data_IF_254140920717
#
_entry.id   IF_254140920717
#
_cell.length_a   1.000
_cell.length_b   1.000
_cell.length_c   1.000
_cell.angle_alpha   90.00
_cell.angle_beta   90.00
_cell.angle_gamma   90.00
#
_symmetry.space_group_name_H-M   'P 1'
#
loop_
_entity.id
_entity.type
_entity.pdbx_description
1 polymer ?
#
# COMPACT_ATOMS: atom_id res chain seq x y z
N UNK A 1 -24.57 29.29 14.17
CA UNK A 1 -24.00 28.04 13.39
C UNK A 1 -24.26 28.36 11.96
N UNK A 2 -22.35 29.31 11.40
CA UNK A 2 -22.10 29.61 10.18
C UNK A 2 -21.95 28.24 8.89
N UNK A 3 -22.86 28.15 8.20
CA UNK A 3 -23.21 27.50 7.01
C UNK A 3 -22.04 26.90 6.21
N UNK A 4 -20.60 27.96 6.36
CA UNK A 4 -19.35 27.49 5.47
C UNK A 4 -18.74 27.02 6.50
N UNK A 5 -18.90 27.50 7.68
CA UNK A 5 -17.83 26.47 8.80
C UNK A 5 -18.63 24.60 8.35
N UNK A 6 -19.77 24.34 8.39
CA UNK A 6 -20.44 23.23 8.03
C UNK A 6 -19.84 22.69 7.33
N UNK A 7 -19.94 23.60 6.06
CA UNK A 7 -19.46 22.56 4.55
C UNK A 7 -18.16 22.58 4.45
N UNK A 8 -16.95 23.65 5.17
CA UNK A 8 -15.47 22.57 5.32
C UNK A 8 -15.52 21.42 6.48
N UNK A 9 -16.24 21.08 7.17
CA UNK A 9 -15.73 20.56 8.53
C UNK A 9 -16.80 19.11 7.52
N UNK A 10 -17.80 19.16 6.88
CA UNK A 10 -18.43 18.13 6.60
C UNK A 10 -17.24 16.93 5.80
N UNK A 11 -16.52 17.52 4.64
CA UNK A 11 -15.72 16.42 3.85
C UNK A 11 -14.64 15.95 4.79
N UNK A 12 -14.23 16.45 5.59
CA UNK A 12 -12.99 16.55 6.67
C UNK A 12 -13.70 15.18 7.81
N UNK A 13 -14.76 15.18 8.10
CA UNK A 13 -15.62 13.90 9.07
C UNK A 13 -15.86 13.31 8.29
N UNK A 14 -16.21 13.14 7.15
CA UNK A 14 -16.33 12.14 6.07
C UNK A 14 -15.30 11.35 5.41
N UNK A 15 -14.04 12.27 5.14
CA UNK A 15 -12.81 11.30 5.44
C UNK A 15 -12.26 10.52 6.43
N UNK A 16 -12.44 11.41 7.74
CA UNK A 16 -12.18 10.98 9.04
C UNK A 16 -12.54 9.43 8.92
N UNK A 17 -14.08 9.56 9.20
CA UNK A 17 -14.71 8.25 9.09
C UNK A 17 -14.09 6.65 8.00
N UNK A 18 -14.49 7.29 6.72
CA UNK A 18 -13.53 6.71 5.49
C UNK A 18 -12.24 5.68 6.15
N UNK A 19 -11.59 6.48 6.28
CA UNK A 19 -10.14 6.02 6.48
C UNK A 19 -10.25 5.06 8.34
N UNK A 20 -11.05 5.38 8.65
CA UNK A 20 -11.27 4.71 10.51
C UNK A 20 -11.52 3.25 10.01
N UNK A 21 -12.76 3.19 9.20
CA UNK A 21 -13.68 2.71 9.15
C UNK A 21 -12.85 1.23 7.94
N UNK A 22 -12.02 1.69 6.81
CA UNK A 22 -11.13 1.44 5.78
C UNK A 22 -9.96 0.76 6.97
N UNK A 23 -9.46 1.32 7.52
CA UNK A 23 -8.59 0.80 8.27
C UNK A 23 -8.96 -0.67 9.24
N UNK A 24 -10.72 -0.60 9.57
CA UNK A 24 -10.93 -1.87 10.76
C UNK A 24 -11.32 -2.66 9.80
N UNK A 25 -11.62 -2.60 8.44
CA UNK A 25 -12.28 -3.49 7.70
C UNK A 25 -10.96 -4.06 7.15
N UNK A 26 -10.00 -3.63 6.65
CA UNK A 26 -8.35 -3.97 6.26
C UNK A 26 -7.99 -5.15 7.07
N UNK A 27 -7.89 -4.79 8.34
CA UNK A 27 -7.19 -5.66 9.53
C UNK A 27 -8.40 -6.51 9.61
N UNK A 28 -9.66 -6.65 9.47
CA UNK A 28 -10.37 -7.58 9.55
C UNK A 28 -10.40 -8.73 8.65
N UNK A 29 -10.03 -8.51 7.12
CA UNK A 29 -10.10 -8.60 5.68
C UNK A 29 -8.82 -9.69 6.01
N UNK A 30 -7.34 -8.62 5.85
CA UNK A 30 -6.38 -9.40 6.62
C UNK A 30 -6.33 -10.68 7.41
N UNK A 31 -6.88 -10.73 8.79
CA UNK A 31 -7.12 -11.57 9.82
C UNK A 31 -7.43 -12.80 8.64
N UNK A 32 -9.14 -12.44 8.22
CA UNK A 32 -9.98 -13.06 7.51
C UNK A 32 -9.21 -14.43 6.41
N UNK A 33 -8.43 -13.33 5.61
CA UNK A 33 -7.85 -13.91 4.42
C UNK A 33 -6.76 -14.95 5.13
N UNK A 34 -5.91 -14.75 6.58
CA UNK A 34 -4.55 -15.61 6.54
C UNK A 34 -5.41 -16.87 7.24
N UNK A 35 -6.69 -16.49 7.59
CA UNK A 35 -7.05 -17.78 8.42
C UNK A 35 -7.53 -18.75 7.18
N UNK A 36 -8.55 -17.96 6.25
CA UNK A 36 -9.25 -18.98 5.27
C UNK A 36 -8.00 -19.42 3.84
N UNK A 37 -7.38 -18.84 4.02
CA UNK A 37 -5.92 -19.83 3.22
C UNK A 37 -5.06 -20.26 3.73
N UNK A 38 -5.36 -20.76 4.97
CA UNK A 38 -4.53 -21.54 6.32
C UNK A 38 -5.60 -22.82 6.19
N UNK A 39 -6.65 -22.71 6.30
CA UNK A 39 -7.94 -23.70 5.86
C UNK A 39 -7.90 -24.53 4.99
N UNK A 40 -7.99 -23.65 3.45
CA UNK A 40 -8.38 -24.37 1.81
C UNK A 40 -6.60 -25.43 2.03
N UNK A 41 -5.60 -24.37 2.65
CA UNK A 41 -4.34 -25.27 2.12
C UNK A 41 -4.45 -26.64 3.35
N UNK A 42 -4.74 -26.69 4.47
CA UNK A 42 -4.84 -28.01 5.38
C UNK A 42 -6.22 -29.04 4.50
N UNK A 43 -6.98 -28.19 3.38
CA UNK A 43 -8.40 -29.21 2.87
C UNK A 43 -7.60 -29.62 1.63
N UNK A 44 -6.43 -28.79 1.21
CA UNK A 44 -6.06 -29.58 -0.04
C UNK A 44 -4.84 -30.48 0.40
N UNK A 45 -4.38 -30.57 1.40
CA UNK A 45 -3.23 -31.09 2.31
C UNK A 45 -4.09 -32.91 2.29
N UNK A 46 -5.25 -32.68 2.98
CA UNK A 46 -5.96 -33.72 3.51
C UNK A 46 -6.76 -34.24 2.37
N UNK A 47 -7.04 -33.65 0.77
CA UNK A 47 -7.45 -34.15 -0.09
C UNK A 47 -6.34 -35.05 -0.49
N UNK A 48 -5.38 -34.35 -0.82
CA UNK A 48 -4.51 -34.86 -1.62
C UNK A 48 -4.11 -36.00 -1.52
N UNK A 49 -3.85 -37.20 -1.66
CA UNK A 49 -3.35 -38.50 -1.73
C UNK A 49 -1.81 -38.56 -1.86
N UNK A 50 -1.19 -37.54 -1.52
CA UNK A 50 -0.21 -37.53 -1.45
C UNK A 50 0.97 -38.34 -0.28
N UNK A 51 2.07 -39.46 -0.90
CA UNK A 51 3.07 -39.59 -0.45
C UNK A 51 4.25 -38.89 0.46
N UNK A 52 3.96 -38.29 1.08
CA UNK A 52 5.58 -37.95 2.05
C UNK A 52 6.81 -38.33 2.01
N UNK A 53 7.24 -37.82 2.07
CA UNK A 53 8.85 -38.88 1.66
C UNK A 53 9.04 -39.36 3.46
N UNK A 54 9.34 -39.95 4.00
CA UNK A 54 9.43 -40.89 5.13
C UNK A 54 10.30 -40.04 5.70
N UNK A 55 10.94 -38.97 5.44
CA UNK A 55 11.92 -38.20 6.41
C UNK A 55 10.84 -36.66 6.29
N UNK A 56 9.53 -36.41 6.22
CA UNK A 56 8.79 -35.01 6.45
C UNK A 56 7.24 -35.67 6.85
N UNK A 57 7.44 -35.02 8.01
CA UNK A 57 5.74 -35.21 8.62
C UNK A 57 5.14 -34.33 8.12
N UNK A 58 3.90 -34.50 7.80
CA UNK A 58 3.04 -33.60 7.60
C UNK A 58 2.49 -32.19 8.71
N UNK A 59 2.70 -32.88 9.93
CA UNK A 59 2.94 -31.79 10.74
C UNK A 59 3.96 -30.81 10.58
N UNK A 60 4.56 -31.10 10.03
CA UNK A 60 5.96 -30.10 9.89
C UNK A 60 5.85 -29.06 8.91
N UNK A 61 5.25 -29.67 7.74
CA UNK A 61 4.88 -29.01 6.34
C UNK A 61 3.73 -28.05 6.79
N UNK A 62 3.21 -28.23 7.54
CA UNK A 62 2.05 -27.46 8.28
C UNK A 62 2.16 -26.29 9.46
N UNK A 63 3.41 -26.76 10.02
CA UNK A 63 4.35 -25.81 10.87
C UNK A 63 4.82 -24.98 10.60
N UNK A 64 5.52 -25.38 9.15
CA UNK A 64 6.32 -24.40 8.13
C UNK A 64 5.46 -23.37 7.66
N UNK A 65 4.37 -23.73 6.60
CA UNK A 65 3.59 -22.75 6.01
C UNK A 65 2.91 -21.61 7.08
N UNK A 66 2.48 -22.44 8.23
CA UNK A 66 1.83 -21.21 9.10
C UNK A 66 2.94 -20.21 9.40
N UNK A 67 4.17 -20.49 9.65
CA UNK A 67 5.12 -19.88 9.90
C UNK A 67 5.43 -18.51 8.57
N UNK A 68 5.49 -19.37 7.89
CA UNK A 68 5.53 -18.54 6.62
C UNK A 68 4.58 -17.21 6.30
N UNK A 69 3.15 -17.71 6.35
CA UNK A 69 2.01 -16.94 6.56
C UNK A 69 2.28 -15.82 7.33
N UNK A 70 2.46 -16.58 8.80
CA UNK A 70 2.76 -15.19 9.84
C UNK A 70 3.55 -13.88 9.65
N UNK A 71 4.59 -14.73 8.84
CA UNK A 71 5.69 -13.79 8.64
C UNK A 71 5.65 -12.97 7.51
N UNK A 72 4.21 -12.78 6.70
CA UNK A 72 3.44 -11.85 6.09
C UNK A 72 2.59 -10.74 6.45
N UNK A 73 2.29 -11.37 7.75
CA UNK A 73 0.92 -10.11 8.47
C UNK A 73 2.26 -8.78 9.00
N UNK A 74 3.25 -8.97 8.99
CA UNK A 74 4.28 -7.55 9.74
C UNK A 74 4.28 -6.78 8.44
N UNK A 75 4.22 -7.33 7.08
CA UNK A 75 4.35 -6.12 6.24
C UNK A 75 2.89 -5.89 5.73
N UNK A 76 1.99 -6.07 6.11
CA UNK A 76 0.74 -5.37 6.04
C UNK A 76 -0.11 -4.32 7.16
N UNK A 77 1.16 -4.49 7.96
CA UNK A 77 0.75 -3.39 9.65
C UNK A 77 0.91 -1.77 8.78
N UNK A 78 2.24 -1.71 8.33
CA UNK A 78 2.70 -0.55 7.68
C UNK A 78 1.18 -0.09 6.77
N UNK A 79 0.15 -0.52 6.05
CA UNK A 79 -0.96 -0.33 5.55
C UNK A 79 -2.01 0.22 6.45
N UNK A 80 -2.11 -0.56 7.43
CA UNK A 80 -3.09 -0.51 8.61
C UNK A 80 -2.41 1.06 9.39
N UNK A 81 -1.32 0.91 9.72
CA UNK A 81 -0.95 2.46 9.96
C UNK A 81 -1.05 3.70 9.38
N UNK A 82 -1.16 2.78 7.90
CA UNK A 82 -1.43 4.75 7.12
C UNK A 82 -2.96 5.19 7.05
N UNK A 83 -3.58 3.93 7.29
CA UNK A 83 -5.25 4.05 7.12
C UNK A 83 -5.44 5.28 8.62
N UNK A 84 -4.95 4.55 9.77
CA UNK A 84 -4.87 5.09 10.78
C UNK A 84 -4.17 6.49 11.23
N UNK A 85 -2.98 7.02 10.80
CA UNK A 85 -2.28 8.17 10.88
C UNK A 85 -3.00 8.72 9.32
N UNK A 86 -3.68 8.79 8.71
CA UNK A 86 -4.39 9.43 7.46
C UNK A 86 -5.78 9.96 8.51
N UNK A 87 -6.41 8.79 9.32
CA UNK A 87 -7.99 9.31 10.23
C UNK A 87 -7.60 9.88 11.33
N UNK A 88 -6.28 9.88 11.52
CA UNK A 88 -5.96 11.05 12.59
C UNK A 88 -5.88 12.38 12.13
N UNK A 89 -4.72 12.01 10.90
CA UNK A 89 -4.50 13.55 10.28
C UNK A 89 -6.08 14.12 9.90
N UNK A 90 -6.99 13.46 9.86
CA UNK A 90 -8.44 14.31 9.84
C UNK A 90 -8.86 14.40 11.26
N UNK A 91 -8.88 13.92 12.10
CA UNK A 91 -9.58 14.39 13.52
C UNK A 91 -8.96 15.36 13.61
N UNK A 92 -7.66 16.49 13.55
CA UNK A 92 -6.52 17.51 13.57
C UNK A 92 -7.77 18.47 13.10
N UNK A 93 -7.88 17.66 11.51
CA UNK A 93 -8.31 18.78 10.61
C UNK A 93 -9.58 19.36 11.06
N UNK A 94 -10.34 18.31 11.36
CA UNK A 94 -11.81 19.05 12.01
C UNK A 94 -11.52 19.41 13.28
N UNK A 95 -10.72 19.22 14.22
CA UNK A 95 -10.45 20.35 15.23
C UNK A 95 -10.12 21.52 15.12
N UNK A 96 -9.45 21.98 13.66
CA UNK A 96 -9.06 23.05 12.97
C UNK A 96 -9.98 23.85 12.35
N UNK A 97 -11.02 23.11 11.79
CA UNK A 97 -12.46 23.38 10.99
C UNK A 97 -13.33 24.38 12.22
N UNK A 98 -13.60 23.52 13.47
CA UNK A 98 -14.53 24.21 14.69
C UNK A 98 -13.84 25.18 15.81
N UNK A 99 -12.32 25.09 15.94
CA UNK A 99 -11.70 25.69 17.05
C UNK A 99 -11.00 26.42 16.43
N UNK A 100 -10.59 27.79 17.35
CA UNK A 100 -9.20 28.71 16.63
C UNK A 100 -8.22 28.02 16.67
N UNK A 101 -7.18 28.62 15.28
CA UNK A 101 -6.01 28.14 14.88
C UNK A 101 -4.98 27.95 15.88
N UNK A 102 -4.59 26.58 16.07
CA UNK A 102 -3.38 26.24 16.53
C UNK A 102 -2.34 25.31 15.63
N UNK A 103 -1.01 26.07 15.93
CA UNK A 103 0.08 25.85 14.79
C UNK A 103 0.26 24.19 15.03
N UNK A 104 0.54 23.79 16.64
CA UNK A 104 0.26 22.28 16.51
C UNK A 104 -0.25 21.45 16.15
N UNK A 105 -1.49 21.61 15.98
CA UNK A 105 -2.91 20.77 15.64
C UNK A 105 -2.52 20.29 13.99
N UNK A 106 -2.23 21.82 13.49
CA UNK A 106 -1.96 22.27 11.96
C UNK A 106 -0.38 21.76 11.73
N UNK A 107 0.48 21.34 12.32
CA UNK A 107 1.52 20.15 12.19
C UNK A 107 1.35 19.45 12.49
N UNK A 108 0.12 18.71 13.27
CA UNK A 108 0.16 17.33 13.28
C UNK A 108 -0.92 16.89 12.65
N UNK A 109 -1.80 17.31 11.73
CA UNK A 109 -2.79 17.90 10.42
C UNK A 109 -1.57 17.14 9.46
N UNK A 110 -0.76 17.83 8.81
CA UNK A 110 0.05 17.96 7.33
C UNK A 110 0.82 17.20 7.67
N UNK A 111 1.54 16.77 8.34
CA UNK A 111 2.52 15.81 8.72
C UNK A 111 1.71 14.39 8.78
N UNK A 112 0.80 13.95 9.58
CA UNK A 112 0.19 12.58 9.63
C UNK A 112 -0.43 12.41 8.03
N UNK A 113 -1.24 13.18 7.26
CA UNK A 113 -1.86 13.50 6.38
C UNK A 113 -0.42 13.16 5.15
N UNK A 114 0.80 13.88 5.19
CA UNK A 114 1.80 13.59 4.54
C UNK A 114 2.21 12.05 4.14
N UNK A 115 2.64 12.01 5.39
CA UNK A 115 3.37 10.90 5.61
C UNK A 115 2.66 9.46 5.17
N UNK A 116 1.16 9.33 5.17
CA UNK A 116 0.63 8.52 4.53
C UNK A 116 0.86 7.48 3.72
N UNK A 117 0.40 8.00 2.82
CA UNK A 117 0.81 7.80 1.15
C UNK A 117 2.54 6.87 1.42
N UNK A 118 3.56 7.66 1.84
CA UNK A 118 4.66 7.11 1.84
C UNK A 118 4.05 5.50 2.80
N UNK A 119 3.87 5.50 3.88
CA UNK A 119 3.88 4.12 4.45
C UNK A 119 2.95 3.15 3.62
N UNK A 120 1.82 3.71 2.98
CA UNK A 120 1.25 2.52 2.12
C UNK A 120 1.74 2.00 0.98
N UNK A 121 2.67 3.09 0.14
CA UNK A 121 3.89 2.58 -0.50
C UNK A 121 4.95 1.02 0.16
N UNK A 122 5.23 1.35 1.03
CA UNK A 122 5.75 0.19 2.03
C UNK A 122 5.09 -1.24 1.58
N UNK A 123 4.16 -1.02 1.74
CA UNK A 123 3.43 -2.40 1.54
C UNK A 123 2.91 -2.83 0.05
N UNK A 124 2.49 -1.90 -0.66
CA UNK A 124 2.94 -1.69 -2.23
C UNK A 124 3.76 -2.32 -2.87
N UNK A 125 5.00 -1.76 -2.26
CA UNK A 125 6.69 -2.44 -2.84
C UNK A 125 6.56 -3.76 -2.19
N UNK A 126 6.32 -3.82 -1.03
CA UNK A 126 6.61 -5.62 -0.23
C UNK A 126 6.03 -6.62 -1.35
N UNK A 127 4.56 -6.23 -1.88
CA UNK A 127 3.50 -7.16 -2.04
C UNK A 127 4.38 -7.46 -3.40
N UNK A 128 4.34 -6.17 -4.41
CA UNK A 128 5.11 -6.36 -5.90
C UNK A 128 6.21 -6.94 -6.01
N UNK A 129 7.84 -6.62 -4.96
CA UNK A 129 8.57 -7.64 -4.53
C UNK A 129 8.11 -9.33 -4.77
N UNK A 130 7.34 -9.04 -3.98
CA UNK A 130 6.91 -10.48 -3.48
C UNK A 130 6.37 -11.39 -4.43
N UNK A 131 5.65 -10.94 -5.05
CA UNK A 131 4.94 -11.35 -6.48
C UNK A 131 5.92 -11.60 -7.61
N UNK A 132 7.31 -10.87 -7.59
CA UNK A 132 8.18 -11.23 -8.67
C UNK A 132 9.15 -12.15 -8.20
N UNK A 133 9.29 -12.47 -7.47
CA UNK A 133 10.03 -13.67 -6.51
C UNK A 133 8.98 -14.80 -6.81
N UNK A 134 8.16 -15.10 -6.85
CA UNK A 134 7.27 -15.88 -6.75
C UNK A 134 6.79 -16.59 -8.36
N UNK A 135 6.88 -15.49 -9.26
CA UNK A 135 6.71 -15.41 -10.39
C UNK A 135 8.01 -16.22 -11.08
N UNK A 136 9.37 -15.66 -10.23
CA UNK A 136 10.61 -16.49 -10.18
C UNK A 136 11.31 -15.69 -11.80
N UNK A 137 10.31 -14.02 -12.30
CA UNK A 137 10.96 -13.17 -12.76
C UNK A 137 12.46 -12.86 -12.21
N UNK A 138 13.05 -12.69 -13.18
CA UNK A 138 14.14 -11.75 -12.67
C UNK A 138 13.98 -10.64 -12.43
N UNK A 139 14.81 -9.01 -11.26
CA UNK A 139 14.15 -7.89 -10.89
C UNK A 139 14.11 -7.20 -12.41
N UNK A 140 12.67 -6.70 -12.78
CA UNK A 140 12.69 -5.92 -13.92
C UNK A 140 13.79 -4.50 -14.02
N UNK A 141 13.74 -4.28 -13.13
CA UNK A 141 14.59 -3.41 -12.83
C UNK A 141 16.63 -3.68 -13.23
N UNK A 142 16.98 -5.15 -13.63
CA UNK A 142 18.05 -5.37 -13.68
C UNK A 142 19.14 -5.56 -12.92
N UNK A 143 18.39 -4.98 -11.59
CA UNK A 143 19.56 -4.32 -9.87
C UNK A 143 19.37 -5.74 -9.18
N UNK A 144 20.47 -5.90 -9.00
CA UNK A 144 20.42 -6.93 -7.61
C UNK A 144 19.17 -6.78 -6.77
N UNK A 145 18.53 -8.13 -6.16
CA UNK A 145 17.62 -7.55 -5.63
C UNK A 145 17.94 -6.91 -3.85
N UNK A 146 19.54 -7.23 -3.33
CA UNK A 146 19.36 -6.43 -2.25
C UNK A 146 19.81 -4.51 -2.63
N UNK A 147 20.16 -4.34 -3.65
CA UNK A 147 20.53 -2.64 -3.97
C UNK A 147 19.21 -2.58 -4.39
N UNK A 148 18.49 -2.77 -4.91
CA UNK A 148 16.63 -2.83 -4.93
C UNK A 148 16.10 -2.35 -3.39
N UNK A 149 15.87 -3.34 -2.96
CA UNK A 149 15.09 -3.16 -1.30
C UNK A 149 15.91 -2.11 -0.98
N UNK A 150 17.45 -1.59 -0.85
CA UNK A 150 18.11 -0.90 -0.13
C UNK A 150 17.51 0.57 -0.95
N UNK A 151 17.67 1.03 -1.90
CA UNK A 151 17.10 1.71 -2.83
C UNK A 151 16.09 2.40 -2.77
N UNK A 152 14.68 1.54 -2.53
CA UNK A 152 13.66 2.13 -2.16
C UNK A 152 13.31 2.24 -1.24
N UNK A 153 13.56 1.07 0.07
CA UNK A 153 13.38 1.60 1.91
C UNK A 153 13.95 2.98 1.88
N UNK A 154 15.15 2.96 1.40
CA UNK A 154 15.95 4.41 1.64
C UNK A 154 14.96 5.91 1.16
N UNK A 155 14.60 5.53 -0.06
CA UNK A 155 14.03 6.82 -0.56
C UNK A 155 12.60 7.27 -0.15
N UNK A 156 12.00 6.14 0.61
CA UNK A 156 10.76 6.24 1.79
C UNK A 156 11.54 6.67 2.83
N UNK A 157 11.96 5.97 3.18
CA UNK A 157 12.54 6.78 4.89
C UNK A 157 13.15 8.40 4.51
N UNK A 158 14.03 8.54 3.42
CA UNK A 158 14.26 10.14 3.25
C UNK A 158 13.02 10.88 3.52
N UNK A 159 12.32 10.58 2.28
CA UNK A 159 11.33 11.04 2.40
C UNK A 159 10.54 11.81 3.07
N UNK A 160 10.60 10.60 4.14
CA UNK A 160 9.45 10.73 5.31
C UNK A 160 9.86 11.70 6.25
N UNK A 161 11.25 11.72 6.62
CA UNK A 161 12.01 11.68 7.53
C UNK A 161 12.09 13.80 7.04
N UNK A 162 12.21 14.19 5.68
CA UNK A 162 12.42 15.58 5.35
C UNK A 162 10.81 16.26 5.48
N UNK A 163 9.72 15.32 5.68
CA UNK A 163 8.68 15.78 5.63
C UNK A 163 8.12 15.68 7.24
N UNK A 164 8.16 15.12 8.29
CA UNK A 164 8.56 15.71 9.27
C UNK A 164 9.32 16.39 9.84
N UNK A 165 10.71 16.76 9.88
CA UNK A 165 11.71 17.60 9.56
C UNK A 165 11.12 19.06 9.28
N UNK A 166 10.23 19.20 8.17
CA UNK A 166 9.19 20.33 7.72
C UNK A 166 8.40 20.64 8.38
N UNK A 167 7.62 19.48 8.79
CA UNK A 167 6.15 19.43 10.09
C UNK A 167 6.78 20.51 11.48
N UNK A 168 7.86 20.02 11.92
CA UNK A 168 8.66 20.35 13.38
C UNK A 168 8.92 22.18 13.06
N UNK A 169 9.44 22.03 11.71
CA UNK A 169 10.01 23.81 11.98
C UNK A 169 8.70 24.70 11.12
N UNK A 170 7.34 23.89 11.03
CA UNK A 170 6.11 24.91 11.10
C UNK A 170 5.97 25.82 12.29
N UNK A 171 6.61 25.47 13.56
CA UNK A 171 6.59 26.18 14.50
C UNK A 171 7.29 27.24 14.61
N UNK A 172 8.15 27.55 14.04
CA UNK A 172 9.17 28.58 13.72
C UNK A 172 8.60 29.21 12.45
N UNK A 173 8.02 31.14 13.22
CA UNK A 173 7.33 32.17 11.36
C UNK A 173 8.11 32.07 10.65
N UNK A 174 9.84 32.21 11.00
CA UNK A 174 10.67 33.00 10.30
C UNK A 174 11.35 31.37 9.57
N UNK A 175 11.23 30.25 9.83
CA UNK A 175 11.74 29.30 9.41
C UNK A 175 10.53 28.77 7.51
N UNK A 176 9.66 29.60 7.54
CA UNK A 176 8.81 29.10 6.25
C UNK A 176 9.42 28.70 4.89
N UNK A 177 10.41 29.32 4.46
CA UNK A 177 11.16 29.27 3.02
C UNK A 177 11.89 28.32 3.06
N UNK A 178 12.28 27.65 4.73
CA UNK A 178 13.02 26.30 5.05
C UNK A 178 12.22 25.21 4.82
N UNK A 179 10.65 24.90 5.37
CA UNK A 179 10.06 24.37 5.10
C UNK A 179 9.53 24.22 3.93
N UNK A 180 8.97 25.19 3.16
CA UNK A 180 8.76 24.71 1.41
C UNK A 180 9.90 23.70 1.38
N UNK A 181 11.12 24.27 1.54
CA UNK A 181 12.41 23.66 0.81
C UNK A 181 12.10 21.87 1.36
N UNK A 182 12.31 21.57 2.78
CA UNK A 182 12.03 20.58 3.05
C UNK A 182 10.53 19.69 2.15
N UNK A 183 9.55 20.39 2.66
CA UNK A 183 8.14 19.63 2.13
C UNK A 183 8.57 19.14 0.30
N UNK A 184 9.11 20.38 -0.08
CA UNK A 184 9.30 20.00 -1.64
C UNK A 184 10.34 18.84 -1.95
N UNK A 185 11.19 18.83 -1.08
CA UNK A 185 13.02 17.91 -1.32
C UNK A 185 11.94 16.32 -0.69
N UNK A 186 11.34 16.42 0.20
CA UNK A 186 10.59 15.55 0.76
C UNK A 186 9.60 14.54 -0.70
N UNK A 187 8.71 15.30 -1.23
CA UNK A 187 7.95 14.74 -1.81
C UNK A 187 8.17 14.60 -3.50
N UNK A 188 9.40 15.65 -3.54
CA UNK A 188 10.66 15.02 -5.08
C UNK A 188 10.85 13.68 -5.27
N UNK A 189 11.67 13.30 -4.14
CA UNK A 189 12.13 12.10 -3.33
C UNK A 189 11.07 11.16 -3.56
N UNK A 190 9.78 11.36 -3.07
CA UNK A 190 8.31 10.32 -3.36
C UNK A 190 8.22 9.72 -4.84
N UNK A 191 8.09 10.94 -5.41
CA UNK A 191 7.94 11.02 -6.82
C UNK A 191 8.67 10.09 -7.76
N UNK A 192 10.53 10.63 -7.28
CA UNK A 192 11.27 9.34 -7.92
C UNK A 192 10.77 7.93 -7.95
N UNK A 193 10.49 7.83 -6.53
CA UNK A 193 10.30 6.29 -6.15
C UNK A 193 9.04 5.53 -6.42
N UNK A 194 8.02 6.77 -6.27
CA UNK A 194 7.06 6.61 -7.47
C UNK A 194 7.09 5.94 -9.08
N UNK A 195 7.68 6.95 -9.73
CA UNK A 195 8.17 6.80 -10.69
C UNK A 195 9.13 5.29 -11.24
N UNK A 196 10.02 5.45 -10.62
CA UNK A 196 10.82 3.73 -10.98
C UNK A 196 9.85 2.79 -10.45
N UNK A 197 8.65 2.67 -9.29
CA UNK A 197 8.31 0.96 -8.87
C UNK A 197 7.33 1.12 -10.39
N UNK A 198 6.38 2.36 -10.49
CA UNK A 198 5.40 2.32 -11.80
C UNK A 198 6.22 1.94 -13.20
N UNK A 199 7.06 2.23 -13.50
CA UNK A 199 8.20 1.84 -14.44
C UNK A 199 8.61 0.46 -14.52
N UNK A 200 9.19 0.05 -12.88
CA UNK A 200 9.17 -1.66 -12.87
C UNK A 200 8.10 -2.56 -13.29
N UNK A 201 7.22 -1.97 -12.75
CA UNK A 201 5.58 -2.44 -13.12
C UNK A 201 5.22 -2.18 -14.66
N UNK A 202 5.22 -1.37 -15.27
CA UNK A 202 5.08 -1.57 -16.76
C UNK A 202 6.20 -2.48 -17.01
N UNK A 203 7.51 -2.26 -17.25
CA UNK A 203 8.52 -3.10 -17.49
C UNK A 203 8.14 -5.04 -17.46
N UNK A 204 7.82 -5.47 -16.17
CA UNK A 204 7.45 -6.67 -15.55
C UNK A 204 5.97 -6.89 -16.60
N UNK A 205 5.42 -5.63 -16.90
CA UNK A 205 4.01 -6.47 -18.08
C UNK A 205 4.45 -6.73 -18.86
N UNK A 206 5.04 -5.96 -19.72
CA UNK A 206 5.75 -5.97 -20.87
C UNK A 206 6.16 -7.43 -21.06
N UNK A 207 6.93 -7.76 -20.22
CA UNK A 207 8.00 -8.75 -19.80
C UNK A 207 7.26 -10.13 -20.18
N UNK A 208 6.47 -9.89 -19.01
CA UNK A 208 5.34 -11.51 -18.52
C UNK A 208 4.84 -11.73 -19.83
N UNK A 209 4.00 -10.57 -20.55
CA UNK A 209 3.40 -11.00 -21.90
C UNK A 209 4.00 -12.12 -23.10
N UNK A 210 5.67 -12.12 -22.73
CA UNK A 210 6.29 -12.79 -23.56
C UNK A 210 6.97 -14.36 -22.86
N UNK A 211 6.70 -14.51 -22.06
CA UNK A 211 7.29 -15.66 -20.90
C UNK A 211 5.81 -16.60 -20.65
N UNK A 212 6.05 -17.68 -21.10
CA UNK A 212 4.56 -18.69 -20.28
C UNK A 212 5.06 -18.94 -19.26
N UNK A 213 4.26 -19.02 -18.21
CA UNK A 213 4.57 -19.31 -16.92
C UNK A 213 3.49 -20.39 -16.22
N UNK A 214 3.44 -21.55 -17.02
CA UNK A 214 2.52 -22.25 -16.67
C UNK A 214 1.96 -23.34 -15.45
N UNK A 215 2.60 -22.21 -14.04
CA UNK A 215 2.17 -22.57 -12.93
C UNK A 215 1.65 -21.44 -12.32
N UNK A 216 1.31 -20.61 -13.06
CA UNK A 216 0.72 -19.69 -12.09
C UNK A 216 -0.60 -19.47 -12.84
N UNK A 217 -1.78 -18.96 -11.99
CA UNK A 217 -3.09 -18.93 -11.82
C UNK A 217 -3.45 -17.11 -12.03
N UNK A 218 -4.18 -16.81 -12.83
CA UNK A 218 -4.91 -15.58 -13.21
C UNK A 218 -4.66 -14.31 -12.25
N UNK A 219 -4.48 -14.79 -10.90
CA UNK A 219 -4.39 -13.93 -9.58
C UNK A 219 -3.41 -13.19 -10.06
N UNK A 220 -2.53 -13.80 -10.50
CA UNK A 220 -1.23 -12.31 -10.03
C UNK A 220 -1.48 -10.99 -11.14
N UNK A 221 -2.14 -11.24 -12.10
CA UNK A 221 -2.54 -9.93 -13.16
C UNK A 221 -3.05 -9.07 -12.54
N UNK A 222 -4.45 -9.78 -11.83
CA UNK A 222 -5.20 -8.91 -11.28
C UNK A 222 -4.52 -7.94 -10.16
N UNK A 223 -3.61 -8.74 -9.46
CA UNK A 223 -2.51 -8.27 -8.57
C UNK A 223 -2.14 -6.93 -9.08
N UNK A 224 -1.22 -7.76 -10.19
CA UNK A 224 -0.26 -6.12 -10.82
C UNK A 224 -0.91 -5.27 -10.78
N UNK A 225 -2.30 -5.63 -11.59
CA UNK A 225 -2.78 -4.05 -12.07
C UNK A 225 -3.56 -3.33 -10.63
N UNK A 226 -3.78 -3.97 -9.35
CA UNK A 226 -3.74 -3.91 -8.39
C UNK A 226 -3.05 -2.13 -8.21
N UNK A 227 -2.10 -2.76 -7.69
CA UNK A 227 -0.55 -2.14 -7.83
C UNK A 227 -0.21 -1.25 -8.46
N UNK A 228 0.07 -1.26 -9.64
CA UNK A 228 -0.40 -0.56 -10.72
C UNK A 228 -1.18 0.43 -10.50
N UNK A 229 -2.40 0.67 -10.81
CA UNK A 229 -3.13 1.70 -10.08
C UNK A 229 -3.22 1.99 -8.94
N UNK A 230 -3.02 1.84 -7.59
CA UNK A 230 -2.44 2.42 -6.57
C UNK A 230 -1.31 3.43 -6.54
N UNK A 231 -0.66 2.54 -7.51
CA UNK A 231 1.29 3.36 -7.77
C UNK A 231 0.93 4.80 -8.22
N UNK A 232 -0.09 4.25 -9.70
CA UNK A 232 -0.52 5.68 -9.93
C UNK A 232 -1.30 6.78 -9.13
N UNK A 233 -2.25 6.33 -8.56
CA UNK A 233 -3.53 7.04 -7.92
C UNK A 233 -1.82 8.16 -6.94
N UNK A 234 -1.10 7.33 -6.72
CA UNK A 234 -0.39 7.51 -5.61
C UNK A 234 0.72 8.95 -5.77
N UNK A 235 1.61 8.62 -7.38
CA UNK A 235 2.23 10.24 -7.71
C UNK A 235 1.47 10.51 -8.47
N UNK A 236 -0.35 10.22 -8.80
CA UNK A 236 -0.68 11.48 -9.28
C UNK A 236 -1.18 12.71 -8.17
N UNK A 237 -1.14 12.42 -6.55
CA UNK A 237 -1.37 13.07 -5.80
C UNK A 237 0.05 13.94 -5.28
N UNK A 238 1.27 13.05 -5.62
CA UNK A 238 2.74 13.79 -5.13
C UNK A 238 2.84 14.76 -5.93
N UNK A 239 2.70 15.16 -7.58
CA UNK A 239 3.05 15.36 -8.08
C UNK A 239 1.89 16.69 -7.91
N UNK A 240 0.52 16.56 -8.12
CA UNK A 240 0.05 17.53 -7.12
C UNK A 240 0.41 18.76 -6.08
N UNK A 241 0.66 18.06 -5.00
CA UNK A 241 1.20 18.25 -3.81
C UNK A 241 2.78 19.18 -4.14
N UNK A 242 3.40 18.31 -5.13
CA UNK A 242 4.76 18.83 -5.26
C UNK A 242 4.48 20.82 -6.15
N UNK A 243 3.17 20.79 -7.25
CA UNK A 243 2.70 21.72 -7.72
C UNK A 243 2.44 23.07 -6.85
N UNK A 244 1.71 22.07 -5.77
CA UNK A 244 0.80 23.09 -4.55
C UNK A 244 1.78 24.12 -4.01
N UNK A 245 3.02 22.91 -3.48
CA UNK A 245 4.26 23.61 -2.73
C UNK A 245 4.66 24.75 -3.10
N UNK A 246 5.32 24.35 -4.69
CA UNK A 246 5.74 24.95 -5.44
C UNK A 246 5.24 26.39 -5.36
N UNK A 247 3.55 26.79 -5.67
CA UNK A 247 3.18 27.95 -5.80
C UNK A 247 3.22 28.51 -4.16
N UNK A 248 3.81 27.88 -3.40
CA UNK A 248 3.74 28.53 -1.98
C UNK A 248 2.16 28.66 -1.30
N UNK A 249 2.71 29.83 0.46
CA UNK A 249 1.50 30.16 0.97
C UNK A 249 0.14 30.40 0.31
N UNK A 250 0.64 31.27 -1.07
CA UNK A 250 -0.09 32.26 -1.69
C UNK A 250 -1.33 31.35 -2.71
N UNK A 251 -0.56 30.38 -3.13
CA UNK A 251 -0.82 29.65 -4.35
C UNK A 251 -2.78 29.66 -4.59
N UNK A 252 -3.18 29.45 -5.55
CA UNK A 252 -4.26 28.97 -6.05
C UNK A 252 -5.09 27.16 -5.14
N UNK A 253 -4.17 26.69 -5.24
CA UNK A 253 -4.48 25.73 -5.02
C UNK A 253 -4.55 25.19 -3.55
N UNK A 254 -3.35 25.67 -2.58
CA UNK A 254 -3.52 25.55 -1.01
C UNK A 254 -4.64 26.73 -0.94
N UNK A 255 -5.07 27.41 -1.49
CA UNK A 255 -6.19 28.21 -1.03
C UNK A 255 -7.84 27.58 -1.27
N UNK A 256 -8.12 27.07 -1.64
CA UNK A 256 -9.42 25.90 -2.24
C UNK A 256 -9.17 24.50 -1.38
N UNK A 257 -9.99 24.93 -0.37
CA UNK A 257 -10.14 23.35 0.30
C UNK A 257 -10.54 22.34 -0.54
N UNK A 258 -10.95 22.38 -1.19
CA UNK A 258 -12.19 21.19 -2.27
C UNK A 258 -10.62 20.74 -3.15
N UNK A 259 -9.21 21.18 -3.72
CA UNK A 259 -8.53 21.00 -3.89
C UNK A 259 -8.12 19.56 -3.23
N UNK A 260 -7.37 19.38 -1.68
CA UNK A 260 -7.31 18.64 -1.16
C UNK A 260 -8.14 17.42 -1.04
N UNK A 261 -9.34 17.67 -0.57
CA UNK A 261 -9.88 16.83 -0.80
C UNK A 261 -9.68 15.87 -2.05
N UNK A 262 -9.63 16.22 -3.50
CA UNK A 262 -10.08 15.68 -4.25
C UNK A 262 -8.64 15.24 -4.89
N UNK A 263 -7.64 16.00 -4.69
CA UNK A 263 -6.03 15.73 -5.72
C UNK A 263 -5.45 15.00 -4.26
N UNK A 264 -5.46 14.82 -3.29
CA UNK A 264 -4.62 14.21 -1.57
C UNK A 264 -5.94 13.73 -1.51
N UNK A 265 -7.11 13.32 -0.48
CA UNK A 265 -7.78 12.32 0.03
C UNK A 265 -7.90 11.54 -0.66
N UNK A 266 -8.44 11.43 -2.07
CA UNK A 266 -9.57 10.57 -2.89
C UNK A 266 -8.22 9.47 -3.53
N UNK A 267 -7.18 10.28 -4.03
CA UNK A 267 -6.42 8.95 -4.49
C UNK A 267 -5.76 8.38 -3.22
N UNK A 268 -5.42 8.69 -2.41
CA UNK A 268 -4.88 7.56 -0.88
C UNK A 268 -6.04 7.04 -1.18
N UNK A 269 -7.22 7.05 -0.81
CA UNK A 269 -8.59 6.52 -0.03
C UNK A 269 -9.03 5.52 -1.66
N UNK A 270 -8.74 6.13 -2.16
CA UNK A 270 -9.26 4.54 -3.31
C UNK A 270 -7.80 3.93 -3.64
N UNK A 271 -6.49 3.91 -2.86
CA UNK A 271 -5.30 2.71 -3.20
C UNK A 271 -6.33 2.15 -1.67
N UNK A 272 -6.63 2.60 -0.69
CA UNK A 272 -7.36 1.65 0.20
C UNK A 272 -8.09 0.51 -0.25
N UNK A 273 -9.21 1.17 -1.52
CA UNK A 273 -10.45 0.79 -1.51
C UNK A 273 -9.76 -0.62 -2.42
N UNK A 274 -8.85 -0.11 -3.21
CA UNK A 274 -8.43 -1.05 -4.42
C UNK A 274 -7.63 -2.21 -3.40
N UNK A 275 -6.98 -2.34 -2.37
CA UNK A 275 -6.52 -2.84 -1.36
C UNK A 275 -7.49 -3.83 -0.72
N UNK A 276 -8.89 -3.04 -0.51
CA UNK A 276 -10.04 -4.01 0.00
C UNK A 276 -10.57 -5.12 -0.54
N UNK A 277 -10.76 -4.42 -2.58
CA UNK A 277 -11.37 -5.23 -2.99
C UNK A 277 -10.20 -6.56 -3.38
N UNK A 278 -9.02 -6.07 -3.37
CA UNK A 278 -7.90 -7.02 -3.66
C UNK A 278 -7.36 -7.84 -2.41
N UNK A 279 -8.10 -7.98 -1.30
CA UNK A 279 -7.49 -9.20 -0.45
C UNK A 279 -8.27 -9.92 -0.20
N UNK A 280 -9.40 -10.37 -0.53
CA UNK A 280 -10.22 -11.69 0.02
C UNK A 280 -9.85 -12.77 -1.48
N UNK A 281 -9.14 -12.12 -2.56
CA UNK A 281 -8.87 -12.91 -3.65
C UNK A 281 -6.85 -13.35 -4.43
N UNK A 282 -6.66 -11.30 -3.91
CA UNK A 282 -5.31 -11.65 -4.43
C UNK A 282 -3.76 -11.53 -3.16
N UNK A 283 -3.92 -11.58 -2.33
CA UNK A 283 -2.88 -11.49 -1.56
C UNK A 283 -1.48 -12.55 -1.53
N UNK A 284 -0.70 -12.18 -1.58
CA UNK A 284 0.79 -13.16 -1.15
C UNK A 284 0.69 -13.98 -0.47
N UNK A 285 -0.51 -14.09 0.53
CA UNK A 285 -0.99 -15.55 1.00
C UNK A 285 -1.10 -16.53 0.08
N UNK A 286 -2.04 -16.11 -0.67
CA UNK A 286 -2.87 -17.08 -1.74
C UNK A 286 -1.68 -17.36 -2.44
N UNK A 287 -0.53 -16.35 -2.72
CA UNK A 287 0.24 -17.03 -4.07
C UNK A 287 1.69 -18.08 -3.46
N UNK A 288 1.45 -17.15 -2.38
CA UNK A 288 2.67 -18.18 -0.82
C UNK A 288 1.95 -19.35 -1.14
N UNK A 289 0.98 -19.98 -0.64
CA UNK A 289 0.48 -21.16 -0.26
C UNK A 289 0.12 -22.23 -1.96
N UNK A 290 0.11 -21.68 -2.83
CA UNK A 290 -0.24 -22.09 -4.40
C UNK A 290 1.37 -22.64 -4.90
N UNK A 291 2.19 -21.67 -4.57
CA UNK A 291 3.64 -21.82 -4.83
C UNK A 291 4.42 -23.31 -4.16
N UNK A 292 3.35 -23.06 -2.93
CA UNK A 292 4.28 -24.12 -1.82
C UNK A 292 3.54 -25.76 -1.82
N UNK A 293 1.94 -25.96 -2.45
CA UNK A 293 1.72 -26.78 -3.02
C UNK A 293 2.39 -27.23 -4.10
N UNK A 294 2.31 -26.43 -5.12
CA UNK A 294 3.34 -26.85 -6.25
C UNK A 294 4.61 -27.24 -6.30
N UNK A 295 5.43 -26.80 -5.37
CA UNK A 295 6.64 -27.23 -4.87
C UNK A 295 6.72 -28.62 -3.66
N UNK A 296 5.34 -28.81 -3.93
CA UNK A 296 4.97 -30.16 -3.07
C UNK A 296 4.22 -31.50 -4.07
N UNK A 297 4.09 -30.84 -5.31
CA UNK A 297 3.97 -32.00 -6.37
C UNK A 297 2.16 -31.66 -6.53
N UNK A 298 1.71 -31.21 -5.24
CA UNK A 298 0.17 -31.40 -5.40
C UNK A 298 -0.87 -30.67 -6.55
N UNK A 299 -0.22 -29.35 -6.94
CA UNK A 299 -0.84 -28.38 -7.94
C UNK A 299 -0.20 -28.39 -9.51
N UNK A 300 -0.54 -29.53 -10.28
CA UNK A 300 -0.25 -30.06 -11.06
C UNK A 300 -1.29 -29.41 -11.97
N UNK A 301 -0.82 -28.10 -13.00
CA UNK A 301 -1.50 -26.82 -14.19
C UNK A 301 -2.82 -27.31 -14.99
N UNK A 302 -3.44 -28.61 -14.56
CA UNK A 302 -4.23 -28.81 -15.14
C UNK A 302 -5.75 -29.17 -14.69
N UNK A 303 -5.95 -28.94 -13.71
CA UNK A 303 -6.94 -29.20 -13.03
C UNK A 303 -8.33 -28.03 -12.55
N UNK A 304 -7.48 -26.68 -12.38
CA UNK A 304 -8.09 -25.29 -11.82
C UNK A 304 -9.27 -24.50 -12.82
N UNK A 305 -8.97 -24.79 -14.12
CA UNK A 305 -10.16 -23.98 -14.92
C UNK A 305 -11.51 -24.40 -15.15
N UNK A 306 -11.64 -26.05 -14.52
CA UNK A 306 -12.73 -26.59 -14.96
C UNK A 306 -13.01 -26.28 -13.84
N UNK A 307 -12.68 -26.30 -12.48
CA UNK A 307 -13.11 -25.77 -11.34
C UNK A 307 -13.63 -24.59 -10.88
N UNK A 308 -13.52 -23.53 -11.67
CA UNK A 308 -13.75 -22.50 -11.74
C UNK A 308 -15.33 -21.37 -12.72
N UNK A 309 -14.97 -22.61 -13.38
CA UNK A 309 -16.46 -22.55 -14.44
C UNK A 309 -17.48 -23.45 -13.58
N UNK A 310 -17.76 -23.66 -12.67
CA UNK A 310 -18.72 -24.35 -11.59
C UNK A 310 -18.93 -23.32 -10.03
N UNK A 311 -18.17 -22.08 -10.18
CA UNK A 311 -18.26 -21.19 -8.79
C UNK A 311 -19.05 -19.97 -9.33
#
# INVERSE_FOLDING_TARGET
MDFTAGLKTAPSVLFCILFLVAGIVVTVELLYSARKVHTLFLAKIHRSEVVFPENVSAQEIVRTHRKKLRALLPRYLSFIIACFSEGVGYIFRVILCKGSFNVNDYIAMSTLILIGPSIEMVTILFVYRRMLKRIGCGDPLNLSPRLNRMLFFGLIVSSSVMQVVAGAKLSDPNALDEVLTYYIAGISLQIAMFGILLFSMLKFSLTIHTHQFPHLTAHWKTMNWALFLSTTALLVRSIIRLVEYKQGWEGYIMNHSWFFYVFDSTPVFLVTIFFIMGGPLYTPFVLESETYLYNLGILNGKSEETELASI
#
